data_IF_502987646293
#
_entry.id   IF_502987646293
#
_cell.length_a   1.000
_cell.length_b   1.000
_cell.length_c   1.000
_cell.angle_alpha   90.00
_cell.angle_beta   90.00
_cell.angle_gamma   90.00
#
_symmetry.space_group_name_H-M   'P 1'
#
loop_
_entity.id
_entity.type
_entity.pdbx_description
1 polymer ?
#
# COMPACT_ATOMS: atom_id res chain seq x y z
N UNK A 1 -17.98 -22.16 2.03
CA UNK A 1 -18.10 -23.21 2.73
C UNK A 1 -16.36 -22.83 2.87
N UNK A 2 -16.28 -22.57 3.94
CA UNK A 2 -15.99 -22.49 5.10
C UNK A 2 -15.30 -23.45 5.85
N UNK A 3 -13.80 -23.12 6.30
CA UNK A 3 -13.09 -24.11 7.35
C UNK A 3 -13.10 -22.85 8.39
N UNK A 4 -13.67 -22.66 9.35
CA UNK A 4 -13.25 -22.35 10.59
C UNK A 4 -12.69 -23.50 11.32
N UNK A 5 -11.25 -22.90 11.33
CA UNK A 5 -10.58 -23.81 12.85
C UNK A 5 -11.05 -23.04 14.16
N UNK A 6 -11.11 -23.84 14.88
CA UNK A 6 -11.97 -24.10 15.78
C UNK A 6 -11.28 -23.37 17.39
N UNK A 7 -11.70 -22.23 17.87
CA UNK A 7 -11.36 -21.81 19.20
C UNK A 7 -11.77 -22.27 19.92
N UNK A 8 -11.53 -23.44 20.87
CA UNK A 8 -12.14 -23.92 22.22
C UNK A 8 -11.95 -22.87 23.00
N UNK A 9 -12.91 -21.70 23.22
CA UNK A 9 -12.87 -21.32 24.14
C UNK A 9 -13.55 -21.82 25.25
N UNK A 10 -13.37 -22.65 26.56
CA UNK A 10 -14.09 -22.34 27.62
C UNK A 10 -14.00 -21.24 28.54
N UNK A 11 -14.64 -20.19 28.77
CA UNK A 11 -14.26 -19.22 29.70
C UNK A 11 -16.06 -19.19 29.74
N UNK A 12 -16.48 -19.39 30.68
CA UNK A 12 -18.05 -19.21 31.24
C UNK A 12 -18.07 -16.75 31.06
N UNK A 13 -17.44 -16.41 30.11
CA UNK A 13 -17.47 -14.91 30.42
C UNK A 13 -17.88 -14.32 29.10
N UNK A 14 -19.49 -13.56 29.59
CA UNK A 14 -20.08 -12.99 28.42
C UNK A 14 -19.24 -12.33 27.55
N UNK A 15 -19.37 -12.12 26.14
CA UNK A 15 -18.53 -11.66 25.29
C UNK A 15 -17.79 -9.83 25.37
N UNK A 16 -16.75 -10.14 25.71
CA UNK A 16 -16.37 -8.38 26.06
C UNK A 16 -16.56 -7.41 24.96
N UNK A 17 -16.99 -6.84 25.46
CA UNK A 17 -17.84 -5.28 24.44
C UNK A 17 -16.54 -4.53 23.55
N UNK A 18 -15.74 -5.39 22.47
CA UNK A 18 -14.85 -4.76 21.72
C UNK A 18 -15.04 -3.67 21.39
N UNK A 19 -14.56 -2.41 21.49
CA UNK A 19 -15.00 -1.27 20.69
C UNK A 19 -13.83 -1.18 19.09
N UNK A 20 -13.96 -1.00 18.30
CA UNK A 20 -14.16 -0.95 16.91
C UNK A 20 -13.64 0.66 16.33
N UNK A 21 -12.48 0.94 16.70
CA UNK A 21 -12.10 2.30 16.15
C UNK A 21 -11.48 2.05 14.86
N UNK A 22 -12.23 3.50 13.88
CA UNK A 22 -11.98 3.76 12.15
C UNK A 22 -11.99 4.83 12.44
N UNK A 23 -10.46 5.71 11.23
CA UNK A 23 -10.45 6.69 10.85
C UNK A 23 -11.07 6.78 9.23
N UNK A 24 -11.82 7.58 9.20
CA UNK A 24 -11.90 7.97 7.44
C UNK A 24 -10.97 8.67 6.74
N UNK A 25 -10.01 9.42 7.41
CA UNK A 25 -9.25 10.27 7.18
C UNK A 25 -7.67 9.53 6.62
N UNK A 26 -7.55 8.60 7.68
CA UNK A 26 -6.08 7.48 7.62
C UNK A 26 -6.06 7.37 6.53
N UNK A 27 -6.61 6.56 5.56
CA UNK A 27 -6.33 5.98 4.17
C UNK A 27 -5.28 6.83 3.38
N UNK A 28 -6.32 7.59 3.13
CA UNK A 28 -5.85 9.26 2.27
C UNK A 28 -4.70 9.52 3.06
N UNK A 29 -4.70 10.28 3.97
CA UNK A 29 -3.09 10.76 4.19
C UNK A 29 -1.96 9.64 4.41
N UNK A 30 -2.48 8.83 4.51
CA UNK A 30 -1.28 7.58 4.35
C UNK A 30 -0.60 7.98 2.88
N UNK A 31 -1.46 7.62 1.66
CA UNK A 31 -1.47 7.44 0.73
C UNK A 31 -0.99 9.07 0.36
N UNK A 32 -1.21 10.03 0.64
CA UNK A 32 -0.51 11.24 0.45
C UNK A 32 0.79 11.45 0.48
N UNK A 33 1.51 11.15 2.16
CA UNK A 33 2.40 11.10 2.50
C UNK A 33 3.53 10.30 1.57
N UNK A 34 2.73 9.13 1.40
CA UNK A 34 3.89 7.91 0.34
C UNK A 34 3.66 8.52 -0.45
N UNK A 35 2.81 9.49 -1.30
CA UNK A 35 3.31 9.84 -2.99
C UNK A 35 4.44 11.17 -2.49
N UNK A 36 4.46 11.88 -1.58
CA UNK A 36 5.17 12.73 -1.21
C UNK A 36 7.04 12.14 -0.62
N UNK A 37 7.10 10.87 -0.05
CA UNK A 37 7.71 10.23 -0.25
C UNK A 37 8.29 9.79 -1.42
N UNK A 38 7.80 9.47 -2.27
CA UNK A 38 8.06 8.99 -3.85
C UNK A 38 8.55 10.07 -4.43
N UNK A 39 8.08 11.36 -4.67
CA UNK A 39 8.86 12.70 -4.74
C UNK A 39 10.23 12.77 -4.30
N UNK A 40 10.38 12.91 -3.13
CA UNK A 40 11.66 12.84 -2.40
C UNK A 40 12.12 11.60 -3.35
N UNK A 41 12.28 10.79 -3.34
CA UNK A 41 12.90 9.58 -3.22
C UNK A 41 13.32 8.82 -2.21
N UNK A 42 12.14 8.95 -1.18
CA UNK A 42 12.61 8.40 0.36
C UNK A 42 11.75 6.92 0.15
N UNK A 43 12.66 5.91 0.92
CA UNK A 43 12.29 4.45 0.45
C UNK A 43 12.13 3.92 -0.46
N UNK A 44 11.68 4.75 -2.00
CA UNK A 44 11.92 4.09 -2.71
C UNK A 44 12.96 2.77 -3.06
N UNK A 45 12.47 1.53 -3.32
CA UNK A 45 12.81 0.38 -3.67
C UNK A 45 12.56 -0.51 -4.77
N UNK A 46 12.06 0.33 -6.09
CA UNK A 46 11.79 0.25 -7.17
C UNK A 46 11.90 1.72 -7.91
N UNK A 47 12.82 1.19 -9.58
CA UNK A 47 13.26 2.34 -10.61
C UNK A 47 12.47 2.01 -11.96
N UNK A 48 11.09 2.70 -11.96
CA UNK A 48 11.09 2.29 -13.50
C UNK A 48 11.46 3.05 -14.17
N UNK A 49 12.13 2.42 -15.52
CA UNK A 49 12.98 3.07 -16.95
C UNK A 49 11.75 3.09 -18.04
N UNK A 50 11.51 3.99 -18.59
CA UNK A 50 10.16 4.01 -19.99
C UNK A 50 11.31 4.21 -21.23
N UNK A 51 11.77 3.88 -22.05
CA UNK A 51 12.39 4.23 -23.26
C UNK A 51 11.22 4.78 -23.82
N UNK A 52 11.83 6.03 -24.92
CA UNK A 52 10.20 5.70 -26.79
C UNK A 52 11.23 7.25 -27.27
N UNK A 53 11.24 6.33 -28.61
CA UNK A 53 11.62 7.00 -29.63
C UNK A 53 10.68 8.05 -30.45
N UNK A 54 11.19 9.32 -30.21
CA UNK A 54 10.33 10.44 -30.96
C UNK A 54 11.17 10.97 -32.01
N UNK A 55 10.50 12.00 -32.97
CA UNK A 55 11.38 12.71 -33.79
C UNK A 55 12.50 13.33 -33.70
N UNK A 56 12.61 13.70 -32.29
CA UNK A 56 14.35 14.46 -31.80
C UNK A 56 15.17 13.23 -31.23
N UNK A 57 14.71 11.82 -31.57
CA UNK A 57 15.93 11.27 -30.97
C UNK A 57 15.03 10.29 -29.73
N UNK A 58 16.04 9.12 -29.23
CA UNK A 58 15.76 8.44 -28.07
C UNK A 58 15.41 9.19 -26.70
N UNK A 59 14.60 9.05 -26.30
CA UNK A 59 14.37 9.59 -24.65
C UNK A 59 14.12 8.85 -23.81
N UNK A 60 14.97 8.88 -22.33
CA UNK A 60 14.67 8.14 -21.44
C UNK A 60 14.57 8.44 -20.51
N UNK A 61 13.10 8.54 -19.45
CA UNK A 61 12.59 8.46 -18.54
C UNK A 61 12.94 7.76 -17.09
N UNK A 62 13.48 8.08 -16.00
CA UNK A 62 13.24 7.13 -14.62
C UNK A 62 12.49 7.46 -13.72
N UNK A 63 11.79 7.11 -13.14
CA UNK A 63 10.73 7.07 -12.09
C UNK A 63 11.10 6.06 -10.88
N UNK A 64 11.31 6.58 -9.61
CA UNK A 64 11.31 6.18 -8.65
C UNK A 64 10.16 5.61 -8.13
N UNK A 65 9.65 4.61 -7.62
CA UNK A 65 8.47 4.29 -6.83
C UNK A 65 8.76 3.40 -5.61
N UNK A 66 7.61 3.01 -4.93
CA UNK A 66 7.70 1.60 -3.90
C UNK A 66 7.08 0.48 -4.63
N UNK A 67 7.43 -0.34 -4.07
CA UNK A 67 7.21 -2.03 -4.62
C UNK A 67 5.41 -2.29 -4.36
N UNK A 68 5.81 -1.97 -2.99
CA UNK A 68 4.15 -2.46 -1.98
C UNK A 68 3.17 -1.51 -3.29
N UNK A 69 3.60 0.15 -3.08
CA UNK A 69 2.50 0.89 -3.57
C UNK A 69 1.68 0.40 -4.59
N UNK A 70 3.08 0.03 -6.07
CA UNK A 70 2.27 -0.32 -7.18
C UNK A 70 1.37 -1.69 -6.87
N UNK A 71 2.04 -2.90 -6.80
CA UNK A 71 1.91 -3.67 -6.36
C UNK A 71 0.50 -4.30 -5.92
N UNK A 72 0.03 -2.84 -5.11
CA UNK A 72 -1.56 -2.77 -4.85
C UNK A 72 -2.49 -2.36 -5.59
N UNK A 73 -1.78 -1.58 -6.10
CA UNK A 73 -2.61 -0.70 -7.35
C UNK A 73 -3.06 -1.35 -8.72
N UNK A 74 -2.41 -2.83 -8.69
CA UNK A 74 -2.72 -3.81 -9.98
C UNK A 74 -2.38 -5.29 -9.97
#
# INVERSE_FOLDING_TARGET
>A
LGRNGAAQVTGDGEPEEAEEFRSAAHCLELARRQNEQRKMGLFCDLTLIFSSRGVSGERIQTLRAHRSVLSAAS
#
